data_IF_953947606090
#
_entry.id   IF_953947606090
#
_cell.length_a   1.000
_cell.length_b   1.000
_cell.length_c   1.000
_cell.angle_alpha   90.00
_cell.angle_beta   90.00
_cell.angle_gamma   90.00
#
_symmetry.space_group_name_H-M   'P 1'
#
loop_
_entity.id
_entity.type
_entity.pdbx_description
1 polymer ?
#
# COMPACT_ATOMS: atom_id res chain seq x y z
N UNK A 1 30.71 20.34 -8.31
CA UNK A 1 30.38 19.12 -8.81
C UNK A 1 28.78 19.19 -8.04
N UNK A 2 27.48 19.18 -8.83
CA UNK A 2 26.49 18.90 -7.56
C UNK A 2 26.68 17.70 -7.64
N UNK A 3 26.32 16.72 -6.12
CA UNK A 3 25.65 15.42 -5.84
C UNK A 3 24.64 15.22 -6.77
N UNK A 4 25.03 13.77 -7.55
CA UNK A 4 23.21 13.04 -7.87
C UNK A 4 22.71 12.99 -6.32
N UNK A 5 21.59 13.67 -6.42
CA UNK A 5 20.03 13.32 -6.07
C UNK A 5 20.09 12.12 -6.08
N UNK A 6 20.21 11.04 -5.27
CA UNK A 6 20.22 9.95 -5.44
C UNK A 6 18.23 10.00 -5.58
N UNK A 7 17.72 9.57 -6.55
CA UNK A 7 16.24 9.20 -6.71
C UNK A 7 15.79 8.08 -5.08
N UNK A 8 15.36 9.01 -4.27
CA UNK A 8 14.17 8.45 -3.00
C UNK A 8 13.46 7.38 -3.58
N UNK A 9 13.33 6.90 -4.79
CA UNK A 9 12.31 6.46 -5.46
C UNK A 9 12.48 4.82 -5.50
N UNK A 10 14.01 4.88 -5.17
CA UNK A 10 14.63 3.14 -5.62
C UNK A 10 14.17 2.68 -3.96
N UNK A 11 13.65 2.98 -2.88
CA UNK A 11 13.82 2.31 -1.68
C UNK A 11 12.77 1.30 -1.25
N UNK A 12 11.37 2.23 -1.67
CA UNK A 12 9.78 2.00 -1.66
C UNK A 12 9.74 0.59 -2.83
N UNK A 13 10.51 1.01 -4.00
CA UNK A 13 10.44 -0.43 -4.97
C UNK A 13 11.32 -1.37 -4.83
N UNK A 14 11.94 -1.12 -4.28
CA UNK A 14 13.04 -2.46 -3.39
C UNK A 14 12.13 -3.10 -2.59
N UNK A 15 11.80 -2.45 -1.44
CA UNK A 15 10.51 -2.91 -0.13
C UNK A 15 9.72 -3.22 -1.11
N UNK A 16 8.56 -3.28 -1.76
CA UNK A 16 7.90 -3.54 -2.67
C UNK A 16 8.42 -5.08 -3.19
N UNK A 17 9.55 -4.71 -4.25
CA UNK A 17 9.94 -6.09 -4.61
C UNK A 17 10.01 -7.09 -3.87
N UNK A 18 10.83 -6.85 -2.72
CA UNK A 18 11.13 -7.94 -1.58
C UNK A 18 9.69 -8.51 -0.64
N UNK A 19 8.66 -7.95 -0.26
CA UNK A 19 7.41 -8.25 -0.58
C UNK A 19 6.37 -9.36 -1.32
N UNK A 20 6.91 -9.07 -2.56
CA UNK A 20 6.24 -9.51 -3.76
C UNK A 20 7.15 -10.95 -3.77
N UNK A 21 8.18 -10.52 -3.30
CA UNK A 21 8.80 -12.04 -3.27
C UNK A 21 8.62 -12.72 -2.32
N UNK A 22 8.64 -12.27 -1.03
CA UNK A 22 8.14 -13.00 0.06
C UNK A 22 6.88 -13.56 0.08
N UNK A 23 6.21 -13.32 -0.83
CA UNK A 23 4.75 -13.71 -0.89
C UNK A 23 4.38 -14.43 -1.98
N UNK A 24 5.50 -14.77 -2.56
CA UNK A 24 5.34 -15.71 -4.45
C UNK A 24 4.63 -14.89 -5.40
N UNK A 25 4.42 -13.59 -5.63
CA UNK A 25 3.82 -12.96 -6.34
C UNK A 25 4.97 -12.27 -7.08
N UNK A 26 6.16 -12.86 -7.05
CA UNK A 26 7.26 -11.87 -8.12
C UNK A 26 6.94 -12.13 -9.88
N UNK A 27 5.69 -13.13 -9.69
CA UNK A 27 5.93 -12.64 -11.41
C UNK A 27 4.28 -11.82 -11.91
N UNK A 28 4.21 -11.74 -10.94
CA UNK A 28 2.88 -10.38 -10.88
C UNK A 28 3.55 -8.99 -10.43
N UNK A 29 4.71 -8.74 -10.09
CA UNK A 29 5.43 -7.82 -9.81
C UNK A 29 5.54 -6.41 -10.98
N UNK A 30 5.20 -6.63 -12.35
CA UNK A 30 5.04 -6.13 -13.24
C UNK A 30 3.42 -5.32 -13.88
N UNK A 31 2.65 -6.37 -13.42
CA UNK A 31 1.28 -5.93 -13.05
C UNK A 31 0.61 -5.41 -11.79
N UNK A 32 1.70 -5.25 -10.69
CA UNK A 32 1.31 -4.32 -9.77
C UNK A 32 1.66 -2.74 -10.00
N UNK A 33 3.10 -2.82 -10.48
CA UNK A 33 3.98 -1.84 -10.78
C UNK A 33 2.61 -0.96 -12.28
N UNK A 34 2.20 -1.30 -13.24
CA UNK A 34 1.67 -0.88 -13.84
C UNK A 34 -0.09 -0.37 -13.41
N UNK A 35 -0.55 -1.13 -12.56
CA UNK A 35 -1.32 -0.71 -11.84
C UNK A 35 -1.45 0.52 -10.60
N UNK A 36 0.01 0.16 -10.09
CA UNK A 36 0.10 1.75 -9.17
C UNK A 36 0.01 2.81 -10.13
N UNK A 37 0.69 2.62 -11.57
CA UNK A 37 1.32 3.35 -11.83
C UNK A 37 0.14 4.09 -13.06
N UNK A 38 -0.96 3.83 -13.38
CA UNK A 38 -2.24 3.85 -13.77
C UNK A 38 -3.24 4.75 -12.91
N UNK A 39 -3.29 4.39 -11.63
CA UNK A 39 -4.09 5.13 -10.77
C UNK A 39 -3.44 6.16 -9.79
N UNK A 40 -2.42 6.24 -9.86
CA UNK A 40 -1.18 7.15 -9.24
C UNK A 40 -1.64 6.48 -7.69
N UNK A 41 -1.24 5.12 -7.18
CA UNK A 41 -0.78 4.33 -6.22
C UNK A 41 0.13 4.50 -5.57
N UNK A 42 0.35 5.21 -4.26
CA UNK A 42 1.85 5.33 -3.57
C UNK A 42 2.37 3.54 -3.54
N UNK A 43 3.88 3.65 -3.12
CA UNK A 43 3.86 2.24 -2.44
C UNK A 43 3.68 1.90 -1.39
N UNK A 44 3.34 2.21 -0.61
CA UNK A 44 2.95 2.00 0.96
C UNK A 44 1.43 1.72 0.52
N UNK A 45 0.54 1.97 0.14
CA UNK A 45 -0.38 1.61 -0.20
C UNK A 45 -0.57 -0.11 -1.08
N UNK A 46 0.10 0.03 -2.45
CA UNK A 46 0.81 -1.51 -2.49
C UNK A 46 1.18 -2.47 -1.66
N UNK A 47 1.78 -1.87 -0.59
CA UNK A 47 2.33 -3.13 0.05
C UNK A 47 1.49 -3.66 1.08
N UNK A 48 0.59 -2.95 1.65
CA UNK A 48 -0.95 -3.05 2.50
C UNK A 48 -1.70 -3.93 1.22
N UNK A 49 -1.81 -3.56 0.45
CA UNK A 49 -2.57 -4.22 -0.79
C UNK A 49 -2.15 -6.09 -1.03
N UNK A 50 -0.78 -5.87 -1.22
CA UNK A 50 0.12 -7.12 -1.42
C UNK A 50 -0.31 -7.89 0.11
N UNK A 51 -0.02 -7.66 0.84
CA UNK A 51 0.34 -8.46 2.05
C UNK A 51 -1.29 -9.08 2.69
N UNK A 52 -2.27 -7.82 2.07
CA UNK A 52 -3.60 -8.37 2.25
C UNK A 52 -4.34 -9.67 1.43
N UNK A 53 -3.52 -9.72 -0.10
CA UNK A 53 -3.89 -10.11 -1.23
C UNK A 53 -3.00 -11.91 -1.01
N UNK A 54 -1.73 -11.72 -0.40
CA UNK A 54 -0.98 -13.12 0.44
C UNK A 54 -2.00 -13.20 1.12
N UNK A 55 -2.58 -12.86 2.69
CA UNK A 55 -3.05 -13.48 3.36
C UNK A 55 -4.44 -14.10 2.96
N UNK A 56 -5.41 -13.40 2.05
CA UNK A 56 -6.47 -14.04 1.33
C UNK A 56 -6.08 -15.22 0.27
N UNK A 57 -5.12 -15.41 -0.37
CA UNK A 57 -4.42 -16.30 -1.03
C UNK A 57 -3.84 -17.65 -0.33
N UNK A 58 -3.12 -17.60 0.88
CA UNK A 58 -3.18 -18.62 2.32
C UNK A 58 -4.43 -19.40 2.62
N UNK A 59 -5.34 -18.17 2.82
CA UNK A 59 -6.71 -18.88 2.79
C UNK A 59 -7.77 -20.11 1.92
N UNK A 60 -7.54 -18.93 0.76
CA UNK A 60 -8.22 -19.60 -0.49
C UNK A 60 -7.37 -19.69 -2.02
N UNK A 61 -6.95 -21.14 -1.82
CA UNK A 61 -6.04 -21.19 -2.82
C UNK A 61 -7.12 -21.09 -4.33
N UNK A 62 -6.38 -20.17 -5.24
CA UNK A 62 -7.35 -19.62 -6.37
C UNK A 62 -7.51 -21.23 -7.02
N UNK A 63 -8.49 -21.88 -7.90
CA UNK A 63 -8.58 -23.07 -8.63
C UNK A 63 -8.32 -22.47 -10.05
N UNK A 64 -8.35 -21.41 -10.66
CA UNK A 64 -8.13 -20.96 -11.85
C UNK A 64 -7.46 -19.73 -11.91
N UNK A 65 -6.67 -20.02 -12.58
CA UNK A 65 -5.99 -18.48 -12.68
C UNK A 65 -5.49 -17.68 -12.31
N UNK A 66 -4.49 -18.05 -11.39
CA UNK A 66 -3.86 -17.10 -10.12
C UNK A 66 -3.82 -15.52 -10.49
N UNK A 67 -2.92 -15.57 -11.80
CA UNK A 67 -2.81 -13.52 -12.41
C UNK A 67 -4.07 -13.01 -12.63
N UNK A 68 -5.34 -13.51 -13.36
CA UNK A 68 -6.51 -13.00 -13.03
C UNK A 68 -7.23 -13.03 -11.76
N UNK A 69 -7.18 -13.94 -10.44
CA UNK A 69 -7.29 -13.70 -9.31
C UNK A 69 -6.59 -12.47 -8.95
N UNK A 70 -5.05 -12.60 -9.07
CA UNK A 70 -4.83 -11.76 -8.01
C UNK A 70 -5.21 -10.41 -8.46
N UNK A 71 -4.99 -10.03 -9.58
CA UNK A 71 -5.71 -8.36 -10.65
C UNK A 71 -6.67 -8.32 -9.69
N UNK A 72 -7.62 -9.19 -9.85
CA UNK A 72 -9.03 -8.58 -9.46
C UNK A 72 -8.81 -8.48 -7.45
N UNK A 73 -8.08 -9.18 -7.44
CA UNK A 73 -8.01 -8.83 -5.70
C UNK A 73 -7.23 -7.77 -5.09
N UNK A 74 -6.22 -7.74 -5.90
CA UNK A 74 -5.50 -6.58 -5.45
C UNK A 74 -5.93 -5.49 -6.13
N UNK A 75 -6.58 -5.10 -7.33
CA UNK A 75 -7.47 -3.66 -7.18
C UNK A 75 -8.31 -3.44 -6.18
N UNK A 76 -9.07 -4.95 -5.75
CA UNK A 76 -10.17 -4.51 -4.49
C UNK A 76 -9.37 -3.79 -3.28
N UNK A 77 -8.34 -4.40 -3.05
CA UNK A 77 -7.71 -4.67 -2.07
C UNK A 77 -6.72 -3.23 -2.05
N UNK A 78 -6.41 -2.43 -2.84
CA UNK A 78 -5.68 -1.32 -3.29
C UNK A 78 -6.75 -0.37 -3.07
N UNK A 79 -7.59 -0.67 -3.21
CA UNK A 79 -8.79 0.39 -3.46
C UNK A 79 -9.50 0.71 -2.02
N UNK A 80 -9.25 -0.53 -0.80
CA UNK A 80 -9.31 -0.52 0.52
C UNK A 80 -8.35 0.03 1.26
N UNK A 81 -7.34 -0.26 0.69
CA UNK A 81 -6.01 0.60 1.27
C UNK A 81 -5.60 1.80 1.27
N UNK A 82 -6.20 2.94 0.17
CA UNK A 82 -6.46 4.04 -0.05
C UNK A 82 -7.62 4.68 0.73
N UNK A 83 -8.98 3.94 1.41
CA UNK A 83 -9.65 4.53 1.70
C UNK A 83 -9.35 4.40 2.91
N UNK A 84 -8.48 3.40 3.78
CA UNK A 84 -7.97 3.42 4.96
C UNK A 84 -6.75 4.33 5.47
N UNK A 85 -6.09 4.53 4.63
CA UNK A 85 -5.21 5.78 4.89
C UNK A 85 -5.84 7.24 4.39
N UNK A 86 -6.62 7.42 3.17
CA UNK A 86 -7.38 8.89 3.56
C UNK A 86 -8.32 8.99 5.24
N UNK A 87 -8.69 7.81 5.55
CA UNK A 87 -9.71 7.56 6.95
C UNK A 87 -8.50 7.75 8.18
N UNK A 88 -7.59 7.21 8.35
CA UNK A 88 -6.54 7.13 8.67
C UNK A 88 -6.19 9.15 9.01
N UNK A 89 -5.73 9.00 7.67
CA UNK A 89 -5.36 10.69 7.90
C UNK A 89 -6.24 11.69 8.45
N UNK A 90 -7.77 11.50 7.60
CA UNK A 90 -8.89 12.28 8.25
C UNK A 90 -8.63 11.94 9.95
N UNK A 91 -8.88 11.22 10.42
CA UNK A 91 -8.98 11.00 11.80
C UNK A 91 -8.10 11.75 13.04
N UNK A 92 -6.80 11.90 12.07
CA UNK A 92 -5.42 11.53 13.10
C UNK A 92 -5.68 13.33 12.56
N UNK A 93 -6.45 14.17 11.78
CA UNK A 93 -6.34 15.70 11.30
C UNK A 93 -7.33 16.07 13.05
N UNK A 94 -8.64 15.27 13.02
CA UNK A 94 -9.41 15.47 13.54
C UNK A 94 -9.50 15.36 14.93
N UNK A 95 -8.31 14.45 15.24
CA UNK A 95 -7.66 14.06 16.71
C UNK A 95 -7.07 15.16 16.98
N UNK A 96 -6.22 15.51 16.63
CA UNK A 96 -5.35 16.49 16.46
C UNK A 96 -5.56 18.05 16.63
N UNK A 97 -7.00 18.27 16.31
CA UNK A 97 -7.26 19.76 16.94
C UNK A 97 -8.36 19.45 18.32
N UNK A 98 -8.02 18.22 18.73
CA UNK A 98 -8.31 18.31 20.28
C UNK A 98 -7.99 18.36 21.66
N UNK A 99 -6.64 19.33 21.21
CA UNK A 99 -5.59 20.00 22.52
C UNK A 99 -5.32 21.59 21.99
N UNK A 100 -5.94 22.22 23.10
CA UNK A 100 -5.76 22.99 23.83
C UNK A 100 -6.76 23.91 23.80
N UNK A 101 -6.75 24.73 25.28
CA UNK A 101 -6.09 24.70 26.45
C UNK A 101 -7.44 25.30 27.35
N UNK A 102 -7.42 24.98 28.92
CA UNK A 102 -7.88 25.77 30.04
C UNK A 102 -7.74 24.53 31.64
N UNK A 103 -5.94 24.87 31.79
CA UNK A 103 -5.78 25.43 33.35
C UNK A 103 -6.56 26.64 33.14
N UNK A 104 -7.53 26.94 34.16
CA UNK A 104 -7.91 27.90 34.46
C UNK A 104 -8.32 27.63 36.01
N UNK A 105 -7.37 28.24 36.91
CA UNK A 105 -6.96 27.55 38.12
C UNK A 105 -7.92 28.99 39.18
N UNK A 106 -8.72 28.04 39.99
CA UNK A 106 -9.63 29.34 41.06
C UNK A 106 -9.26 31.01 40.91
#
# INVERSE_FOLDING_TARGET
MPEPSIPEESSEKRLLEKFLVSTGFYDLLPLALEVARRFGYDPSEMIEAVCKVSDKFSQYLPVQNRTAWFQKVFEEKLREAKGDILTFNAQQRFSASRKTPKDLTD
#
